data_IF_976696685603
#
_entry.id   IF_976696685603
#
_cell.length_a   1.000
_cell.length_b   1.000
_cell.length_c   1.000
_cell.angle_alpha   90.00
_cell.angle_beta   90.00
_cell.angle_gamma   90.00
#
_symmetry.space_group_name_H-M   'P 1'
#
loop_
_entity.id
_entity.type
_entity.pdbx_description
1 polymer ?
#
# COMPACT_ATOMS: atom_id res chain seq x y z
N UNK A 1 -52.61 3.59 35.26
CA UNK A 1 -51.33 4.65 35.17
C UNK A 1 -50.67 2.98 35.93
N UNK A 2 -49.50 2.47 35.06
CA UNK A 2 -48.61 1.81 35.12
C UNK A 2 -47.15 1.95 34.22
N UNK A 3 -45.90 2.25 34.97
CA UNK A 3 -45.05 2.81 33.95
C UNK A 3 -44.88 1.38 33.49
N UNK A 4 -44.37 1.61 31.91
CA UNK A 4 -43.84 0.34 31.63
C UNK A 4 -41.97 1.49 31.06
N UNK A 5 -40.79 0.75 32.05
CA UNK A 5 -39.69 0.89 31.62
C UNK A 5 -39.41 0.34 30.20
N UNK A 6 -39.24 1.43 29.43
CA UNK A 6 -38.20 1.35 28.23
C UNK A 6 -37.03 1.20 27.75
N UNK A 7 -36.27 0.22 28.70
CA UNK A 7 -35.01 -0.55 28.65
C UNK A 7 -34.07 0.07 27.24
N UNK A 8 -33.93 1.13 27.22
CA UNK A 8 -33.06 1.41 25.76
C UNK A 8 -31.92 0.80 26.27
N UNK A 9 -31.72 -0.60 25.46
CA UNK A 9 -30.10 -0.63 24.93
C UNK A 9 -29.89 0.13 23.86
N UNK A 10 -28.71 0.95 24.20
CA UNK A 10 -27.64 1.72 23.49
C UNK A 10 -26.96 0.34 23.16
N UNK A 11 -27.18 0.24 21.48
CA UNK A 11 -25.97 -0.58 20.84
C UNK A 11 -24.58 0.12 21.16
N UNK A 12 -23.88 0.36 21.73
CA UNK A 12 -22.95 0.32 22.01
C UNK A 12 -21.94 -0.92 20.74
N UNK A 13 -21.67 0.09 19.70
CA UNK A 13 -20.97 -0.85 18.34
C UNK A 13 -19.56 -1.48 18.81
N UNK A 14 -19.24 -2.70 18.88
CA UNK A 14 -18.23 -3.13 19.31
C UNK A 14 -16.83 -2.60 18.46
N UNK A 15 -15.78 -1.95 19.89
CA UNK A 15 -14.97 -0.96 19.49
C UNK A 15 -13.64 -2.21 18.79
N UNK A 16 -13.43 -3.63 19.16
CA UNK A 16 -12.56 -4.78 19.34
C UNK A 16 -12.66 -5.38 17.78
N UNK A 17 -13.23 -4.71 17.17
CA UNK A 17 -12.85 -5.60 15.73
C UNK A 17 -11.41 -4.89 14.87
N UNK A 18 -11.07 -3.46 15.53
CA UNK A 18 -10.38 -2.73 14.68
C UNK A 18 -9.01 -3.09 15.54
N UNK A 19 -8.43 -2.83 17.17
CA UNK A 19 -7.48 -2.69 17.61
C UNK A 19 -6.94 -4.03 17.28
N UNK A 20 -7.42 -5.21 17.15
CA UNK A 20 -6.85 -6.52 16.79
C UNK A 20 -6.62 -6.95 15.93
N UNK A 21 -6.66 -6.25 14.82
CA UNK A 21 -6.44 -6.47 13.68
C UNK A 21 -4.98 -5.33 13.21
N UNK A 22 -4.69 -4.50 14.16
CA UNK A 22 -3.42 -3.20 13.68
C UNK A 22 -2.42 -4.24 14.69
N UNK A 23 -2.52 -4.62 15.70
CA UNK A 23 -2.05 -5.36 16.47
C UNK A 23 -1.38 -6.66 15.36
N UNK A 24 -2.08 -7.22 15.37
CA UNK A 24 -1.67 -8.67 14.38
C UNK A 24 -0.95 -8.36 13.05
N UNK A 25 -1.23 -7.36 12.63
CA UNK A 25 -0.80 -7.20 11.31
C UNK A 25 0.90 -6.34 11.37
N UNK A 26 1.18 -6.04 12.66
CA UNK A 26 2.30 -5.17 13.25
C UNK A 26 3.18 -6.60 13.65
N UNK A 27 2.32 -7.45 14.32
CA UNK A 27 3.15 -8.73 14.56
C UNK A 27 3.71 -9.40 13.83
N UNK A 28 2.72 -9.51 12.62
CA UNK A 28 3.33 -10.75 11.34
C UNK A 28 3.97 -10.00 10.93
N UNK A 29 3.61 -8.64 10.19
CA UNK A 29 4.83 -7.92 9.37
C UNK A 29 6.45 -7.66 10.61
N UNK A 30 6.48 -7.83 11.57
CA UNK A 30 7.76 -7.74 12.24
C UNK A 30 8.46 -9.02 12.01
N UNK A 31 8.15 -9.79 11.39
CA UNK A 31 8.85 -11.52 10.98
C UNK A 31 8.78 -11.54 9.65
N UNK A 32 8.71 -10.71 8.88
CA UNK A 32 8.91 -10.23 7.20
C UNK A 32 10.13 -9.46 7.42
N UNK A 33 10.98 -9.99 6.57
CA UNK A 33 12.63 -9.46 6.35
C UNK A 33 12.11 -9.46 4.99
N UNK A 34 12.10 -10.26 4.17
CA UNK A 34 11.69 -9.92 2.65
C UNK A 34 10.21 -10.16 2.08
N UNK A 35 9.78 -9.79 1.06
CA UNK A 35 8.91 -10.40 -0.09
C UNK A 35 9.15 -10.10 -1.20
N UNK A 36 8.99 -11.43 -1.89
CA UNK A 36 8.80 -11.84 -3.71
C UNK A 36 7.94 -12.07 -4.01
N UNK A 37 7.23 -11.40 -5.07
CA UNK A 37 5.70 -11.66 -5.47
C UNK A 37 5.50 -11.55 -6.78
N UNK A 38 4.87 -12.06 -7.72
CA UNK A 38 4.42 -11.26 -8.81
C UNK A 38 3.48 -10.62 -8.77
N UNK A 39 3.22 -9.30 -9.98
CA UNK A 39 2.26 -8.45 -9.61
C UNK A 39 1.43 -8.34 -11.58
N UNK A 40 0.34 -8.23 -11.23
CA UNK A 40 -0.35 -7.81 -12.37
C UNK A 40 -0.95 -6.10 -11.96
N UNK A 41 -0.07 -5.54 -12.54
CA UNK A 41 -0.66 -3.76 -12.77
C UNK A 41 -2.20 -3.48 -13.57
N UNK A 42 -3.12 -2.95 -13.67
CA UNK A 42 -4.16 -2.66 -14.65
C UNK A 42 -4.27 -0.90 -13.90
N UNK A 43 -3.98 -0.46 -15.42
CA UNK A 43 -3.97 1.10 -14.86
C UNK A 43 -5.33 1.93 -15.70
N UNK A 44 -6.35 1.88 -15.40
CA UNK A 44 -7.33 2.65 -16.10
C UNK A 44 -7.25 4.06 -16.36
N UNK A 45 -7.60 4.68 -17.30
CA UNK A 45 -7.40 6.11 -17.96
C UNK A 45 -8.67 6.51 -18.42
N UNK A 46 -8.82 7.44 -17.43
CA UNK A 46 -10.45 7.93 -17.59
C UNK A 46 -10.58 8.64 -19.29
N UNK A 47 -9.83 9.48 -19.33
CA UNK A 47 -9.47 10.41 -20.53
C UNK A 47 -9.96 9.85 -21.51
N UNK A 48 -9.80 8.47 -21.63
CA UNK A 48 -10.05 7.70 -22.69
C UNK A 48 -10.81 6.11 -22.67
N UNK A 49 -11.47 5.88 -21.82
CA UNK A 49 -11.76 4.80 -21.41
C UNK A 49 -10.85 3.54 -21.49
N UNK A 50 -9.80 3.60 -21.63
CA UNK A 50 -8.65 2.35 -21.56
C UNK A 50 -8.08 1.74 -20.73
N UNK A 51 -7.98 0.13 -20.55
CA UNK A 51 -7.05 -0.03 -19.36
C UNK A 51 -5.71 -0.78 -19.97
N UNK A 52 -4.61 -0.57 -19.46
CA UNK A 52 -3.64 -0.65 -19.70
C UNK A 52 -2.84 -1.74 -18.61
N UNK A 53 -2.61 -2.97 -19.21
CA UNK A 53 -1.97 -4.01 -18.40
C UNK A 53 -0.65 -3.89 -18.54
N UNK A 54 -0.16 -4.44 -17.28
CA UNK A 54 1.76 -4.48 -17.18
C UNK A 54 1.58 -5.41 -16.28
N UNK A 55 2.88 -6.31 -16.00
CA UNK A 55 3.05 -7.39 -15.35
C UNK A 55 4.32 -7.74 -15.12
N UNK A 56 5.22 -7.89 -13.50
CA UNK A 56 6.60 -8.05 -13.35
C UNK A 56 6.70 -8.52 -11.72
N UNK A 57 7.84 -8.39 -11.58
CA UNK A 57 8.20 -8.74 -9.76
C UNK A 57 7.99 -7.72 -8.92
N UNK A 58 7.61 -7.71 -7.83
CA UNK A 58 7.96 -6.66 -6.88
C UNK A 58 8.78 -7.75 -5.95
N UNK A 59 9.43 -6.84 -5.14
CA UNK A 59 10.34 -7.09 -4.06
C UNK A 59 10.22 -6.29 -2.78
N UNK A 60 10.49 -7.19 -1.23
CA UNK A 60 10.47 -6.03 -0.69
C UNK A 60 11.97 -6.00 0.14
N UNK A 61 12.58 -5.35 0.72
CA UNK A 61 13.47 -5.78 1.75
C UNK A 61 12.85 -4.63 3.15
N UNK A 62 13.24 -5.08 4.52
CA UNK A 62 13.28 -4.64 5.72
C UNK A 62 13.68 -3.37 5.74
N UNK A 63 13.47 -2.51 6.58
CA UNK A 63 13.97 -0.62 6.31
C UNK A 63 13.54 -0.07 5.04
N UNK A 64 12.39 -0.13 4.00
CA UNK A 64 11.64 0.92 3.71
C UNK A 64 12.26 0.46 2.10
N UNK A 65 12.96 -0.48 1.83
CA UNK A 65 13.33 -0.86 0.44
C UNK A 65 12.37 -1.45 -0.40
N UNK A 66 12.34 -1.08 -1.73
CA UNK A 66 11.41 -1.61 -2.35
C UNK A 66 11.32 -1.45 -3.63
N UNK A 67 11.04 -2.50 -4.56
CA UNK A 67 11.29 -2.43 -5.68
C UNK A 67 10.80 -3.15 -6.85
N UNK A 68 9.89 -2.28 -7.95
CA UNK A 68 9.30 -2.91 -9.00
C UNK A 68 9.74 -3.02 -10.20
N UNK A 69 9.90 -4.76 -11.03
CA UNK A 69 10.46 -4.83 -12.09
C UNK A 69 9.36 -5.23 -13.16
N UNK A 70 9.06 -4.31 -13.83
CA UNK A 70 8.17 -4.48 -15.14
C UNK A 70 8.84 -5.08 -16.20
N UNK A 71 8.10 -6.29 -16.48
CA UNK A 71 8.78 -7.04 -17.54
C UNK A 71 8.13 -7.00 -18.92
N UNK A 72 6.45 -6.58 -18.78
CA UNK A 72 5.66 -6.08 -19.99
C UNK A 72 4.66 -5.04 -19.95
N UNK A 73 4.23 -4.24 -20.71
CA UNK A 73 4.67 -4.70 -22.29
C UNK A 73 5.90 -3.79 -22.18
N UNK A 74 6.08 -2.88 -20.77
CA UNK A 74 7.62 -1.88 -21.54
C UNK A 74 8.47 -2.50 -20.07
N UNK A 75 9.92 -2.96 -20.27
CA UNK A 75 10.70 -3.48 -18.91
C UNK A 75 11.22 -1.78 -18.41
N UNK A 76 10.75 -1.99 -17.24
CA UNK A 76 11.60 -0.94 -16.41
C UNK A 76 11.71 -1.33 -15.38
N UNK A 77 12.46 -0.57 -14.09
CA UNK A 77 12.57 -0.71 -12.73
C UNK A 77 12.30 0.86 -12.09
N UNK A 78 11.24 0.51 -11.11
CA UNK A 78 11.18 1.43 -9.95
C UNK A 78 11.75 1.11 -8.58
N UNK A 79 12.85 1.52 -8.25
CA UNK A 79 13.79 1.04 -7.01
C UNK A 79 13.50 1.89 -6.01
N UNK A 80 12.73 1.58 -4.99
CA UNK A 80 13.09 3.18 -4.01
C UNK A 80 13.25 1.92 -2.43
N UNK A 81 14.47 3.62 -2.02
CA UNK A 81 14.60 3.50 -0.40
C UNK A 81 14.50 4.72 0.27
N UNK A 82 14.72 4.29 1.28
CA UNK A 82 14.19 5.67 2.36
C UNK A 82 14.93 6.68 2.09
N UNK A 83 15.34 7.37 1.53
CA UNK A 83 16.34 8.30 0.51
C UNK A 83 15.42 8.41 -0.82
N UNK A 84 15.80 7.95 -1.51
CA UNK A 84 15.81 7.92 -2.88
C UNK A 84 14.88 7.53 -4.05
N UNK A 85 14.30 7.41 -5.16
CA UNK A 85 13.44 7.03 -6.20
C UNK A 85 14.30 6.65 -7.20
N UNK A 86 14.13 6.15 -8.06
CA UNK A 86 15.32 5.38 -9.20
C UNK A 86 14.02 4.70 -9.88
N UNK A 87 14.14 5.39 -11.37
CA UNK A 87 13.30 5.02 -12.29
C UNK A 87 14.39 4.88 -13.44
N UNK A 88 14.36 2.95 -13.75
CA UNK A 88 15.21 2.81 -14.88
C UNK A 88 14.36 2.29 -16.16
N UNK A 89 14.26 3.09 -17.34
CA UNK A 89 13.50 2.39 -18.31
C UNK A 89 14.22 3.04 -19.37
N UNK A 90 14.27 1.96 -20.68
CA UNK A 90 14.84 2.23 -21.86
C UNK A 90 16.50 2.76 -22.21
N UNK A 91 17.16 1.98 -20.67
CA UNK A 91 18.80 2.73 -20.73
C UNK A 91 18.93 3.82 -20.43
N UNK A 92 18.10 4.62 -19.66
CA UNK A 92 17.78 6.05 -18.78
C UNK A 92 17.52 5.48 -17.20
N UNK A 93 18.42 5.91 -16.72
CA UNK A 93 18.09 6.28 -14.93
C UNK A 93 17.25 7.70 -14.67
N UNK A 94 16.46 7.96 -13.94
CA UNK A 94 15.89 9.47 -13.41
C UNK A 94 15.77 8.78 -11.78
N UNK A 95 16.40 9.71 -11.61
CA UNK A 95 16.82 9.70 -9.65
C UNK A 95 16.05 10.74 -8.94
N UNK A 96 15.30 10.32 -8.12
CA UNK A 96 14.37 11.54 -7.43
C UNK A 96 14.83 11.49 -5.84
N UNK A 97 15.31 12.69 -5.28
CA UNK A 97 15.51 12.78 -3.67
C UNK A 97 14.29 13.25 -3.02
N UNK A 98 13.78 11.80 -2.34
CA UNK A 98 12.67 11.74 -1.66
C UNK A 98 12.30 13.21 -0.43
N UNK A 99 13.81 13.19 0.13
CA UNK A 99 13.46 14.84 0.82
C UNK A 99 12.88 16.33 0.33
N UNK A 100 13.00 16.14 -1.48
CA UNK A 100 12.75 17.28 -2.23
C UNK A 100 11.19 16.97 -2.46
N UNK A 101 10.99 16.19 -2.61
CA UNK A 101 9.50 15.49 -3.04
C UNK A 101 8.45 15.31 -1.99
N UNK A 102 7.78 15.91 -1.80
CA UNK A 102 6.88 15.37 -0.25
C UNK A 102 6.01 14.64 -0.90
N UNK A 103 5.33 14.67 -1.92
CA UNK A 103 4.72 13.55 -2.12
C UNK A 103 5.07 12.39 -2.17
N UNK A 104 6.29 11.93 -3.12
CA UNK A 104 6.52 10.85 -3.07
C UNK A 104 7.42 10.24 -1.53
N UNK A 105 7.90 11.59 -1.04
CA UNK A 105 8.19 10.57 0.61
C UNK A 105 6.88 10.08 1.34
N UNK A 106 5.83 11.08 1.69
CA UNK A 106 4.66 10.45 2.15
C UNK A 106 4.49 9.23 1.27
N UNK A 107 4.36 8.68 -0.22
CA UNK A 107 4.25 7.87 -0.52
C UNK A 107 4.88 6.45 0.09
N UNK A 108 6.08 6.62 0.01
CA UNK A 108 7.57 5.89 0.81
C UNK A 108 6.69 5.34 1.83
N UNK A 109 6.86 6.32 2.57
CA UNK A 109 6.33 6.15 4.07
C UNK A 109 4.87 5.71 4.53
N UNK A 110 4.20 5.30 3.48
CA UNK A 110 3.30 4.69 3.39
C UNK A 110 3.13 3.32 3.25
N UNK A 111 3.92 3.16 1.74
CA UNK A 111 4.31 1.77 1.64
C UNK A 111 4.95 1.29 2.67
N UNK A 112 5.95 1.95 3.56
CA UNK A 112 6.81 1.39 4.71
C UNK A 112 5.67 0.93 5.45
N UNK A 113 5.13 1.89 5.63
CA UNK A 113 4.10 1.66 7.02
C UNK A 113 3.44 0.17 6.82
N UNK A 114 2.89 -0.15 5.55
CA UNK A 114 1.82 -0.72 5.72
C UNK A 114 2.81 -2.44 5.34
N UNK A 115 3.83 -2.20 4.98
CA UNK A 115 4.30 -3.67 4.95
C UNK A 115 5.48 -3.98 6.41
N UNK A 116 5.78 -2.79 6.72
CA UNK A 116 6.18 -3.07 8.56
C UNK A 116 5.11 -3.58 9.17
N UNK A 117 3.95 -3.32 8.99
CA UNK A 117 2.98 -3.17 9.43
C UNK A 117 2.80 -2.01 10.99
N UNK A 118 3.59 -0.96 10.92
CA UNK A 118 3.68 0.27 11.87
C UNK A 118 2.76 1.51 11.38
N UNK A 119 1.18 0.86 11.33
CA UNK A 119 0.55 1.93 10.25
C UNK A 119 0.47 3.77 11.33
N UNK A 120 0.93 3.59 12.53
CA UNK A 120 0.96 4.91 13.08
C UNK A 120 2.14 5.82 12.39
N UNK A 121 3.21 5.25 11.74
CA UNK A 121 4.34 5.86 11.07
C UNK A 121 3.90 6.46 9.88
N UNK A 122 2.99 6.03 9.78
CA UNK A 122 1.99 6.70 8.46
C UNK A 122 1.79 8.36 9.10
N UNK A 123 2.59 9.26 7.56
CA UNK A 123 2.27 10.68 8.12
C UNK A 123 0.34 11.05 8.66
N UNK A 124 0.72 12.45 9.84
CA UNK A 124 -0.36 12.79 9.92
C UNK A 124 -1.40 13.00 9.11
N UNK A 125 -0.89 13.71 7.80
CA UNK A 125 -1.62 14.87 6.96
C UNK A 125 -2.19 13.37 5.95
N UNK A 126 -2.46 12.03 6.42
CA UNK A 126 -2.62 11.46 5.82
C UNK A 126 -3.97 10.73 7.07
N UNK A 127 -5.18 10.13 6.76
CA UNK A 127 -6.16 9.09 7.47
C UNK A 127 -6.20 8.04 7.28
N UNK A 128 -6.13 7.22 7.98
CA UNK A 128 -6.30 5.60 7.75
C UNK A 128 -7.75 5.28 8.50
N UNK A 129 -8.07 4.47 7.41
CA UNK A 129 -9.64 3.56 8.28
C UNK A 129 -9.33 2.32 7.68
N UNK A 130 -9.93 1.39 8.84
CA UNK A 130 -9.81 -0.12 8.46
C UNK A 130 -11.08 -0.66 8.07
N UNK A 131 -11.54 -1.64 7.56
CA UNK A 131 -12.52 -1.93 7.74
C UNK A 131 -12.74 -3.80 6.88
N UNK A 132 -13.35 -5.37 7.66
CA UNK A 132 -12.80 -6.18 7.47
C UNK A 132 -14.49 -6.28 6.13
N UNK A 133 -14.44 -6.36 5.19
CA UNK A 133 -15.06 -6.42 4.12
C UNK A 133 -14.82 -7.51 3.08
N UNK A 134 -15.95 -8.63 3.18
CA UNK A 134 -16.13 -9.54 1.76
C UNK A 134 -14.96 -10.48 1.59
N UNK A 135 -14.47 -10.61 3.35
CA UNK A 135 -13.22 -11.64 3.63
C UNK A 135 -12.13 -11.43 3.65
N UNK A 136 -11.76 -10.04 3.46
CA UNK A 136 -10.67 -9.15 3.05
C UNK A 136 -10.32 -7.73 4.26
N UNK A 137 -9.55 -7.79 4.69
CA UNK A 137 -8.87 -6.60 5.62
C UNK A 137 -8.78 -5.28 4.74
N UNK A 138 -9.37 -4.33 5.05
CA UNK A 138 -9.24 -3.30 3.94
C UNK A 138 -8.75 -2.13 4.66
N UNK A 139 -7.59 -1.43 4.15
CA UNK A 139 -7.21 -0.40 4.95
C UNK A 139 -7.04 0.77 3.75
N UNK A 140 -7.98 1.84 4.02
CA UNK A 140 -7.74 3.09 2.92
C UNK A 140 -7.39 4.38 3.94
N UNK A 141 -6.95 4.52 2.91
CA UNK A 141 -5.69 6.20 3.21
C UNK A 141 -6.04 6.94 2.25
N UNK A 142 -6.35 8.19 2.98
CA UNK A 142 -6.94 9.30 2.18
C UNK A 142 -5.88 10.87 2.91
N UNK A 143 -5.63 11.11 1.54
CA UNK A 143 -4.96 13.03 2.43
C UNK A 143 -6.02 13.61 3.26
N UNK A 144 -5.91 14.06 4.17
CA UNK A 144 -6.63 14.97 4.96
C UNK A 144 -6.96 16.42 4.63
N UNK A 145 -5.85 16.98 4.08
CA UNK A 145 -6.07 18.31 3.44
C UNK A 145 -5.84 17.84 1.81
N UNK A 146 -6.46 18.94 0.74
CA UNK A 146 -6.15 18.51 -0.77
C UNK A 146 -4.68 18.75 -0.81
N UNK A 147 -4.20 20.31 -0.26
CA UNK A 147 -2.99 20.62 -0.29
C UNK A 147 -1.49 19.37 -0.09
N UNK A 148 -1.82 18.24 0.12
CA UNK A 148 -0.99 17.02 -0.10
C UNK A 148 -0.77 16.83 -1.11
N UNK A 149 0.66 17.41 -1.84
CA UNK A 149 0.94 17.49 -2.90
C UNK A 149 1.27 15.79 -3.76
N UNK A 150 0.45 15.10 -3.01
CA UNK A 150 0.35 13.50 -4.00
C UNK A 150 -0.29 13.47 -4.93
N UNK A 151 0.01 12.63 -6.38
CA UNK A 151 -0.99 12.55 -7.26
C UNK A 151 -1.89 11.30 -6.91
N UNK A 152 -2.28 10.98 -5.61
CA UNK A 152 -3.08 10.00 -4.89
C UNK A 152 -4.24 10.89 -4.32
N UNK A 153 -5.45 10.28 -4.23
CA UNK A 153 -6.51 11.18 -3.91
C UNK A 153 -7.29 10.13 -2.84
N UNK A 154 -6.53 8.61 -2.68
CA UNK A 154 -7.02 7.31 -1.95
C UNK A 154 -5.61 6.76 -2.02
N UNK A 155 -5.82 5.80 -1.33
CA UNK A 155 -4.69 4.61 -1.62
C UNK A 155 -5.68 3.13 -1.17
N UNK A 156 -5.92 2.12 -1.26
CA UNK A 156 -6.66 1.18 -0.51
C UNK A 156 -5.51 -0.12 -1.14
N UNK A 157 -5.46 -1.07 0.29
CA UNK A 157 -4.69 -2.06 0.76
C UNK A 157 -5.66 -3.10 0.70
N UNK A 158 -6.01 -4.07 0.69
CA UNK A 158 -6.64 -5.63 0.66
C UNK A 158 -5.67 -6.47 1.20
N UNK A 159 -6.04 -6.86 2.24
CA UNK A 159 -4.96 -8.11 2.69
C UNK A 159 -6.05 -9.47 2.60
N UNK A 160 -5.11 -10.47 3.06
CA UNK A 160 -5.66 -11.63 3.41
C UNK A 160 -6.46 -11.76 4.98
N UNK A 161 -7.35 -12.35 4.65
CA UNK A 161 -8.07 -12.44 6.35
C UNK A 161 -7.44 -13.32 7.20
N UNK A 162 -6.73 -15.03 6.59
CA UNK A 162 -5.60 -15.27 7.10
C UNK A 162 -4.20 -15.13 7.97
N UNK A 163 -3.87 -14.82 6.71
CA UNK A 163 -2.18 -14.16 7.27
C UNK A 163 -1.56 -13.03 6.91
N UNK A 164 -2.32 -11.95 6.62
CA UNK A 164 -2.68 -10.30 6.70
C UNK A 164 -1.41 -10.27 5.45
N UNK A 165 -0.88 -11.29 4.18
CA UNK A 165 -0.79 -10.76 3.42
C UNK A 165 -1.05 -10.28 2.45
N UNK A 166 -0.44 -9.27 1.35
CA UNK A 166 -0.95 -7.96 0.45
C UNK A 166 -1.43 -8.47 -0.75
N UNK A 167 -2.50 -8.65 -1.33
CA UNK A 167 -3.40 -9.64 -2.37
C UNK A 167 -4.01 -8.37 -3.00
N UNK A 168 -4.47 -7.53 -2.54
CA UNK A 168 -4.34 -6.01 -3.31
C UNK A 168 -3.99 -4.59 -3.26
N UNK A 169 -3.57 -4.04 -4.32
CA UNK A 169 -3.58 -2.45 -4.15
C UNK A 169 -4.50 -1.51 -5.08
N UNK A 170 -5.51 -0.55 -4.67
CA UNK A 170 -5.98 0.31 -5.49
C UNK A 170 -5.20 1.76 -5.56
N UNK A 171 -4.76 2.22 -6.43
CA UNK A 171 -4.01 3.69 -6.39
C UNK A 171 -5.42 4.46 -7.08
N UNK A 172 -6.39 5.36 -6.62
CA UNK A 172 -7.00 6.60 -6.87
C UNK A 172 -6.19 7.69 -7.04
N UNK A 173 -5.93 8.19 -8.70
CA UNK A 173 -5.34 9.57 -8.83
C UNK A 173 -6.12 10.62 -9.13
N UNK A 174 -5.50 11.72 -8.79
CA UNK A 174 -6.49 12.86 -8.88
C UNK A 174 -6.58 13.30 -10.47
N UNK A 175 -6.00 12.57 -11.43
CA UNK A 175 -6.80 12.61 -12.82
C UNK A 175 -7.90 12.01 -12.52
N UNK A 176 -8.56 10.97 -11.95
CA UNK A 176 -9.92 10.55 -11.78
C UNK A 176 -9.38 9.28 -12.73
N UNK A 177 -8.06 8.75 -13.06
CA UNK A 177 -7.62 7.30 -13.39
C UNK A 177 -7.46 6.98 -11.85
N UNK A 178 -6.97 5.23 -12.31
CA UNK A 178 -7.20 4.16 -10.88
C UNK A 178 -5.97 3.25 -11.63
N UNK A 179 -4.94 2.83 -10.80
CA UNK A 179 -3.84 1.64 -10.83
C UNK A 179 -4.20 1.01 -9.88
N UNK A 180 -4.43 -0.41 -10.24
CA UNK A 180 -4.95 -1.58 -9.52
C UNK A 180 -3.52 -3.15 -9.21
N UNK A 181 -2.99 -2.90 -8.27
CA UNK A 181 -1.86 -3.86 -8.41
C UNK A 181 -2.84 -5.35 -7.63
N UNK A 182 -2.57 -6.50 -7.96
CA UNK A 182 -2.71 -7.65 -7.87
C UNK A 182 -1.77 -8.80 -7.78
N UNK A 183 -1.21 -8.81 -6.56
CA UNK A 183 0.16 -10.05 -6.19
C UNK A 183 -0.27 -11.48 -5.62
N UNK A 184 1.22 -12.16 -6.74
CA UNK A 184 0.73 -13.57 -6.39
C UNK A 184 2.09 -14.02 -6.26
N UNK A 185 1.96 -15.15 -6.26
CA UNK A 185 3.04 -16.55 -5.83
C UNK A 185 4.02 -15.44 -4.78
N UNK A 186 3.58 -14.61 -3.70
CA UNK A 186 4.31 -14.33 -2.36
C UNK A 186 5.06 -15.68 -2.15
N UNK A 187 6.13 -14.97 -1.86
CA UNK A 187 7.46 -16.06 -1.18
C UNK A 187 8.04 -14.99 -0.25
N UNK A 188 8.20 -15.38 1.44
CA UNK A 188 8.78 -14.69 2.57
C UNK A 188 10.05 -15.38 3.06
N UNK A 189 10.65 -14.21 3.04
CA UNK A 189 11.81 -14.45 4.49
C UNK A 189 13.25 -15.20 3.32
N UNK A 190 12.75 -14.98 1.68
CA UNK A 190 13.92 -15.54 1.33
C UNK A 190 15.63 -14.48 0.66
N UNK A 191 16.49 -15.12 0.82
CA UNK A 191 17.28 -14.57 0.45
C UNK A 191 17.62 -13.39 -0.60
N UNK A 192 17.30 -12.00 -0.34
CA UNK A 192 17.49 -10.84 -1.27
C UNK A 192 18.86 -10.13 -1.15
N UNK A 193 19.29 -9.77 -1.80
CA UNK A 193 20.93 -9.12 -1.93
C UNK A 193 20.11 -7.57 -2.12
N UNK A 194 20.93 -7.02 -0.83
CA UNK A 194 20.45 -5.72 -0.67
C UNK A 194 21.19 -4.77 -1.63
N UNK A 195 22.10 -4.85 -2.56
CA UNK A 195 22.48 -4.49 -3.99
C UNK A 195 21.44 -4.04 -5.06
N UNK A 196 20.57 -4.91 -5.32
CA UNK A 196 19.10 -5.09 -5.82
C UNK A 196 18.29 -3.67 -5.68
N UNK A 197 18.41 -2.96 -4.75
CA UNK A 197 18.22 -1.92 -4.15
C UNK A 197 18.85 -0.41 -4.60
N UNK A 198 19.77 -0.63 -4.79
CA UNK A 198 20.56 0.14 -4.99
C UNK A 198 21.00 0.53 -6.42
N UNK A 199 21.58 1.24 -6.64
CA UNK A 199 22.11 2.22 -8.25
C UNK A 199 23.10 1.51 -8.79
#
# INVERSE_FOLDING_TARGET
MKLIVILLFTLFAKPYADENFYAALAKRSKEISTVTADFVQSKYITSVDETIVSKGVFFYLKEGNVRFDYASPKVMSIIMSPDKLHIISSGKTTTFSLDKQKGLSDLARVMEACMGGDINTIPKTYRVSYRLQAGKHTLSIVPRNKEVLGPYLKIELFLNESDYSLDKMVLYERTNDFTTYKFSNLALNNSLSGKMFLL
#
